data_IF_549502736785
#
_entry.id   IF_549502736785
#
_cell.length_a   1.000
_cell.length_b   1.000
_cell.length_c   1.000
_cell.angle_alpha   90.00
_cell.angle_beta   90.00
_cell.angle_gamma   90.00
#
_symmetry.space_group_name_H-M   'P 1'
#
loop_
_entity.id
_entity.type
_entity.pdbx_description
1 polymer ?
#
# COMPACT_ATOMS: atom_id res chain seq x y z
N UNK A 1 -16.04 3.19 -10.41
CA UNK A 1 -14.53 3.70 -11.04
C UNK A 1 -13.89 4.62 -10.12
N UNK A 2 -13.16 4.26 -9.41
CA UNK A 2 -11.67 4.51 -8.28
C UNK A 2 -11.50 6.22 -9.08
N UNK A 3 -11.59 6.90 -7.62
CA UNK A 3 -11.06 8.32 -8.44
C UNK A 3 -9.08 8.13 -8.09
N UNK A 4 -9.07 9.02 -9.47
CA UNK A 4 -7.34 8.90 -9.37
C UNK A 4 -6.86 10.03 -8.23
N UNK A 5 -5.83 9.22 -7.71
CA UNK A 5 -4.84 10.15 -6.79
C UNK A 5 -4.52 11.29 -7.37
N UNK A 6 -4.78 12.54 -6.72
CA UNK A 6 -3.70 14.07 -6.86
C UNK A 6 -2.84 14.17 -6.43
N UNK A 7 -2.71 13.19 -4.99
CA UNK A 7 -1.34 13.61 -4.28
C UNK A 7 -0.79 12.27 -3.94
N UNK A 8 0.31 12.11 -3.14
CA UNK A 8 0.74 11.18 -2.28
C UNK A 8 0.00 11.22 -1.22
N UNK A 9 -0.26 12.21 -0.93
CA UNK A 9 -1.28 12.06 0.51
C UNK A 9 -2.62 11.10 0.47
N UNK A 10 -3.26 11.12 -0.88
CA UNK A 10 -4.29 11.05 -1.29
C UNK A 10 -4.46 9.17 -1.67
N UNK A 11 -2.93 9.11 -2.47
CA UNK A 11 -2.57 7.56 -2.50
C UNK A 11 -2.22 7.17 -1.25
N UNK A 12 -1.75 7.67 -0.50
CA UNK A 12 -1.61 6.72 1.15
C UNK A 12 -3.24 6.40 1.31
N UNK A 13 -3.73 7.43 1.65
CA UNK A 13 -5.02 7.41 2.20
C UNK A 13 -5.74 6.03 1.38
N UNK A 14 -5.48 6.03 0.12
CA UNK A 14 -6.47 4.95 -0.56
C UNK A 14 -5.69 3.29 -0.37
N UNK A 15 -4.28 3.58 -0.20
CA UNK A 15 -3.48 2.27 0.51
C UNK A 15 -4.54 1.59 1.46
N UNK A 16 -4.59 2.71 2.68
CA UNK A 16 -5.17 2.64 3.82
C UNK A 16 -6.77 2.42 4.03
N UNK A 17 -7.30 3.22 3.01
CA UNK A 17 -8.79 2.44 2.97
C UNK A 17 -8.73 1.00 2.30
N UNK A 18 -8.06 0.83 1.05
CA UNK A 18 -7.89 -0.84 0.57
C UNK A 18 -7.87 -1.78 1.83
N UNK A 19 -6.65 -1.69 2.79
CA UNK A 19 -6.23 -2.50 3.68
C UNK A 19 -7.30 -2.60 4.61
N UNK A 20 -8.43 -1.54 5.28
CA UNK A 20 -9.04 -1.38 6.03
C UNK A 20 -10.23 -2.07 5.51
N UNK A 21 -10.83 -2.32 4.18
CA UNK A 21 -11.95 -2.53 3.72
C UNK A 21 -11.88 -4.06 3.65
N UNK A 22 -10.34 -4.69 3.05
CA UNK A 22 -10.28 -5.87 2.75
C UNK A 22 -10.17 -6.27 3.97
N UNK A 23 -9.53 -5.89 5.43
CA UNK A 23 -10.21 -6.81 6.84
C UNK A 23 -11.12 -6.68 7.29
N UNK A 24 -12.05 -5.63 7.17
CA UNK A 24 -13.25 -5.82 7.40
C UNK A 24 -14.02 -6.91 6.56
N UNK A 25 -13.84 -6.92 5.15
CA UNK A 25 -14.52 -8.30 4.16
C UNK A 25 -13.67 -9.61 4.46
N UNK A 26 -13.18 -9.86 5.58
CA UNK A 26 -12.41 -10.89 5.84
C UNK A 26 -10.94 -10.99 4.50
N UNK A 27 -11.08 -10.44 4.09
CA UNK A 27 -10.00 -10.80 2.28
C UNK A 27 -8.83 -10.88 3.74
N UNK A 28 -8.26 -9.96 4.14
CA UNK A 28 -7.23 -10.00 4.75
C UNK A 28 -7.32 -10.35 6.67
N UNK A 29 -6.33 -11.27 7.27
CA UNK A 29 -6.03 -11.61 8.33
C UNK A 29 -6.16 -10.17 9.19
N UNK A 30 -6.21 -10.36 10.27
CA UNK A 30 -5.39 -9.14 11.58
C UNK A 30 -4.41 -8.84 11.37
N UNK A 31 -3.28 -9.60 11.49
CA UNK A 31 -2.04 -9.75 11.49
C UNK A 31 -1.44 -9.36 9.83
N UNK A 32 -2.14 -9.71 8.86
CA UNK A 32 -1.60 -9.36 7.36
C UNK A 32 -1.98 -7.64 7.37
N UNK A 33 -2.86 -6.96 7.49
CA UNK A 33 -3.38 -6.48 7.51
C UNK A 33 -2.68 -4.89 8.46
N UNK A 34 -2.15 -5.40 9.22
CA UNK A 34 -1.31 -4.59 10.65
C UNK A 34 -0.30 -4.36 10.19
N UNK A 35 0.53 -5.13 9.44
CA UNK A 35 1.59 -5.04 8.73
C UNK A 35 1.64 -4.58 7.67
N UNK A 36 0.57 -4.11 7.09
CA UNK A 36 0.39 -3.67 5.67
C UNK A 36 0.27 -2.39 6.29
N UNK A 37 -0.33 -2.25 7.05
CA UNK A 37 -1.02 -0.38 8.05
C UNK A 37 0.41 -0.15 8.21
N UNK A 38 1.19 -1.04 8.91
CA UNK A 38 2.13 -0.09 9.88
C UNK A 38 3.44 -0.21 8.29
N UNK A 39 3.61 -0.69 7.48
CA UNK A 39 4.40 -0.16 6.01
C UNK A 39 3.54 1.09 5.70
N UNK A 40 2.16 1.31 5.50
CA UNK A 40 1.84 2.39 4.57
C UNK A 40 1.88 3.76 5.55
N UNK A 41 1.84 3.46 7.24
CA UNK A 41 2.45 4.43 8.19
C UNK A 41 4.00 4.93 7.94
N UNK A 42 5.03 3.88 7.77
CA UNK A 42 6.26 4.01 7.59
C UNK A 42 6.00 4.76 6.04
N UNK A 43 5.34 5.17 4.75
CA UNK A 43 5.83 5.66 3.48
C UNK A 43 4.88 7.57 4.24
N UNK A 44 4.27 7.44 5.07
CA UNK A 44 3.52 8.83 5.26
C UNK A 44 5.04 9.22 5.97
N UNK A 45 5.69 8.91 6.80
CA UNK A 45 6.59 9.44 7.82
C UNK A 45 7.41 9.99 6.56
N UNK A 46 7.90 8.58 5.53
CA UNK A 46 8.89 8.84 4.71
C UNK A 46 8.77 10.75 3.56
N UNK A 47 7.59 9.93 3.24
CA UNK A 47 7.32 11.43 2.97
C UNK A 47 6.91 13.13 3.19
N UNK A 48 6.84 12.53 4.91
CA UNK A 48 7.03 13.82 5.45
C UNK A 48 7.81 14.65 5.54
N UNK A 49 9.07 13.62 5.80
CA UNK A 49 10.47 13.82 5.82
C UNK A 49 11.12 13.58 4.67
N UNK A 50 11.17 13.49 3.43
CA UNK A 50 11.82 13.00 2.31
C UNK A 50 12.78 12.62 2.15
N UNK A 51 12.60 11.40 3.15
CA UNK A 51 13.75 10.76 3.18
C UNK A 51 13.27 9.15 3.37
N UNK A 52 13.99 8.09 2.76
CA UNK A 52 13.27 6.83 3.13
C UNK A 52 12.52 6.63 1.73
N UNK A 53 11.87 7.33 1.30
CA UNK A 53 10.28 7.07 0.40
C UNK A 53 10.44 5.99 -0.01
N UNK A 54 11.69 5.67 -1.66
CA UNK A 54 11.64 4.51 -1.83
C UNK A 54 11.78 3.27 -1.36
N UNK A 55 12.30 3.15 -0.25
CA UNK A 55 12.74 2.04 0.99
C UNK A 55 11.64 1.77 1.18
N UNK A 56 10.87 3.08 1.62
CA UNK A 56 9.01 2.29 2.35
C UNK A 56 8.10 1.89 1.11
N UNK A 57 8.54 2.06 -0.42
CA UNK A 57 7.30 1.71 -0.84
C UNK A 57 7.91 0.67 -1.28
N UNK A 58 9.03 -0.25 -1.36
CA UNK A 58 9.97 -1.37 -1.91
C UNK A 58 9.47 -2.14 -0.99
N UNK A 59 9.48 -1.84 0.65
CA UNK A 59 9.09 -2.93 1.74
C UNK A 59 7.65 -3.00 1.33
N UNK A 60 7.37 -2.21 1.32
CA UNK A 60 5.28 -2.17 1.16
C UNK A 60 5.32 -3.09 -0.01
N UNK A 61 5.92 -2.87 -1.08
CA UNK A 61 5.23 -4.08 -2.57
C UNK A 61 5.69 -5.69 -2.38
N UNK A 62 7.01 -5.49 -1.67
CA UNK A 62 8.18 -7.52 -1.45
C UNK A 62 6.61 -7.62 -0.37
N UNK A 63 6.15 -6.94 0.71
CA UNK A 63 5.12 -7.78 1.26
C UNK A 63 3.89 -7.85 0.64
N UNK A 64 3.74 -7.19 -0.16
CA UNK A 64 2.60 -7.63 -1.14
C UNK A 64 2.72 -8.59 -2.25
N UNK A 65 4.22 -8.78 -2.16
CA UNK A 65 4.56 -10.07 -3.38
C UNK A 65 4.08 -11.31 -2.49
N UNK A 66 4.91 -11.17 -1.66
CA UNK A 66 5.29 -12.60 -0.89
C UNK A 66 4.06 -12.68 -0.17
N UNK A 67 2.75 -11.33 0.13
CA UNK A 67 1.42 -12.01 0.61
C UNK A 67 0.72 -12.80 -0.50
N UNK A 68 0.63 -12.34 -1.63
CA UNK A 68 0.19 -12.74 -2.59
C UNK A 68 0.91 -14.79 -3.08
N UNK A 69 1.94 -14.79 -3.25
CA UNK A 69 2.29 -15.93 -2.75
C UNK A 69 2.26 -17.11 -2.04
N UNK A 70 1.94 -16.41 -0.83
CA UNK A 70 1.81 -17.38 -0.12
C UNK A 70 0.45 -17.93 -0.03
N UNK A 71 -0.25 -16.84 -0.34
CA UNK A 71 -2.08 -16.97 -0.34
C UNK A 71 -2.63 -16.09 0.44
N UNK A 72 -1.49 -15.24 1.14
CA UNK A 72 -2.61 -14.34 2.37
C UNK A 72 -2.91 -13.23 1.81
N UNK A 73 -2.43 -12.28 0.48
CA UNK A 73 -3.13 -11.46 0.27
C UNK A 73 -3.83 -11.88 -0.88
N UNK A 74 -5.14 -12.15 -1.21
CA UNK A 74 -5.82 -12.18 -2.88
C UNK A 74 -5.34 -11.49 -3.58
N UNK A 75 -4.97 -12.38 -4.63
CA UNK A 75 -4.89 -11.24 -6.16
C UNK A 75 -5.45 -10.05 -6.55
N UNK A 76 -6.66 -10.02 -6.44
CA UNK A 76 -7.41 -8.65 -6.52
C UNK A 76 -6.86 -7.76 -5.85
N UNK A 77 -6.68 -7.91 -4.63
CA UNK A 77 -6.20 -7.07 -3.85
C UNK A 77 -5.04 -6.22 -3.90
N UNK A 78 -3.84 -7.82 -4.20
CA UNK A 78 -2.60 -7.51 -4.87
C UNK A 78 -2.57 -6.25 -5.86
N UNK A 79 -3.47 -6.49 -6.93
CA UNK A 79 -3.53 -5.55 -8.26
C UNK A 79 -3.98 -4.14 -7.85
N UNK A 80 -4.78 -3.86 -6.74
CA UNK A 80 -5.29 -2.84 -6.44
C UNK A 80 -4.10 -2.00 -5.97
N UNK A 81 -3.20 -2.93 -4.86
CA UNK A 81 -2.56 -2.21 -3.82
C UNK A 81 -0.98 -1.91 -4.84
N UNK A 82 -1.04 -2.51 -5.67
CA UNK A 82 0.01 -2.57 -6.42
C UNK A 82 0.53 -1.32 -7.89
N UNK A 83 -1.06 -1.10 -8.28
CA UNK A 83 -1.29 0.07 -8.80
C UNK A 83 -1.46 0.95 -8.12
N UNK A 84 -1.94 1.59 -6.71
CA UNK A 84 -1.36 2.57 -5.87
C UNK A 84 -0.28 3.01 -6.04
N UNK A 85 0.65 1.70 -5.56
CA UNK A 85 1.98 1.80 -5.52
C UNK A 85 2.81 2.01 -6.62
N UNK A 86 2.22 1.82 -7.75
CA UNK A 86 2.78 2.43 -9.05
C UNK A 86 2.92 3.91 -9.46
N UNK A 87 1.33 4.30 -8.90
CA UNK A 87 1.49 5.57 -8.63
C UNK A 87 2.57 6.72 -7.97
N UNK A 88 2.44 5.77 -6.83
CA UNK A 88 3.85 6.39 -5.65
C UNK A 88 5.21 6.41 -6.17
N UNK A 89 5.36 5.47 -6.66
CA UNK A 89 6.67 5.66 -7.41
C UNK A 89 7.01 6.39 -9.07
N UNK A 90 5.96 6.59 -9.40
CA UNK A 90 6.06 7.64 -10.47
C UNK A 90 5.93 9.42 -10.09
N UNK A 91 5.29 9.19 -8.88
CA UNK A 91 5.38 10.81 -8.40
C UNK A 91 6.57 11.14 -7.59
N UNK A 92 7.48 10.22 -7.68
CA UNK A 92 8.70 10.34 -6.61
C UNK A 92 9.55 10.97 -7.93
N UNK A 93 9.50 10.57 -8.92
CA UNK A 93 10.43 10.57 -10.08
C UNK A 93 9.83 12.27 -10.86
N UNK A 94 9.21 13.21 -10.67
CA UNK A 94 8.96 14.24 -11.54
C UNK A 94 9.93 15.49 -10.45
#
# INVERSE_FOLDING_TARGET
MLPVPTSTAEAVAQLTETVQGAESSGLLSSGTAATLRGEITAIQHAAATGSGYIAALERLSKTIQSGQSQGTIPQDLSVQLATTLSYLYGSTGS
#
